data_IF_846121053358
#
_entry.id   IF_846121053358
#
_cell.length_a   1.000
_cell.length_b   1.000
_cell.length_c   1.000
_cell.angle_alpha   90.00
_cell.angle_beta   90.00
_cell.angle_gamma   90.00
#
_symmetry.space_group_name_H-M   'P 1'
#
loop_
_entity.id
_entity.type
_entity.pdbx_description
1 polymer ?
#
# COMPACT_ATOMS: atom_id res chain seq x y z
N UNK A 1 24.19 -18.81 13.49
CA UNK A 1 24.91 -17.11 14.14
C UNK A 1 23.93 -15.83 13.70
N UNK A 2 23.63 -15.16 14.35
CA UNK A 2 22.89 -14.25 14.28
C UNK A 2 23.80 -12.93 13.09
N UNK A 3 22.85 -12.64 12.37
CA UNK A 3 23.30 -11.37 11.04
C UNK A 3 24.12 -9.97 11.93
N UNK A 4 23.82 -9.87 13.41
CA UNK A 4 24.38 -8.90 14.05
C UNK A 4 25.64 -9.25 14.49
N UNK A 5 25.91 -10.63 14.68
CA UNK A 5 27.58 -11.26 15.38
C UNK A 5 28.12 -11.51 13.71
N UNK A 6 27.37 -11.49 12.47
CA UNK A 6 28.41 -11.54 10.98
C UNK A 6 28.37 -9.95 10.90
N UNK A 7 27.81 -8.79 11.29
CA UNK A 7 28.27 -7.60 10.70
C UNK A 7 29.11 -7.14 11.82
N UNK A 8 29.21 -7.52 13.20
CA UNK A 8 29.93 -7.25 13.84
C UNK A 8 31.44 -7.57 13.78
N UNK A 9 32.03 -9.40 13.28
CA UNK A 9 33.04 -9.35 13.11
C UNK A 9 33.64 -8.80 11.95
N UNK A 10 32.80 -8.77 10.53
CA UNK A 10 33.10 -7.87 9.93
C UNK A 10 33.96 -6.18 9.94
N UNK A 11 33.24 -5.81 10.95
CA UNK A 11 33.34 -4.40 11.18
C UNK A 11 34.84 -4.01 12.18
N UNK A 12 35.06 -5.25 12.79
CA UNK A 12 36.10 -5.58 13.24
C UNK A 12 37.01 -5.51 12.60
N UNK A 13 37.13 -6.61 11.51
CA UNK A 13 38.20 -6.88 11.00
C UNK A 13 38.66 -5.60 9.29
N UNK A 14 37.39 -4.80 9.38
CA UNK A 14 37.83 -4.10 8.98
C UNK A 14 38.48 -2.63 9.88
N UNK A 15 38.80 -2.74 10.69
CA UNK A 15 39.19 -2.00 12.30
C UNK A 15 38.36 -0.61 12.10
N UNK A 16 37.12 -1.01 12.18
CA UNK A 16 35.76 0.06 12.68
C UNK A 16 36.33 0.33 13.97
N UNK A 17 36.38 1.76 14.61
CA UNK A 17 36.72 2.77 15.63
C UNK A 17 34.95 2.33 15.89
N UNK A 18 34.94 2.16 17.81
CA UNK A 18 33.86 2.33 18.17
C UNK A 18 32.57 3.15 17.95
N UNK A 19 33.02 4.29 17.49
CA UNK A 19 31.98 5.76 16.92
C UNK A 19 31.43 4.57 15.72
N UNK A 20 31.93 4.44 14.73
CA UNK A 20 31.63 3.54 13.41
C UNK A 20 30.91 2.02 13.83
N UNK A 21 31.50 1.63 15.11
CA UNK A 21 31.02 0.02 15.01
C UNK A 21 29.40 0.56 15.89
N UNK A 22 29.58 1.65 17.13
CA UNK A 22 28.00 1.93 17.56
C UNK A 22 27.09 2.68 16.85
N UNK A 23 27.39 2.95 15.71
CA UNK A 23 26.39 3.56 14.35
C UNK A 23 25.97 2.28 13.72
N UNK A 24 26.40 1.17 13.15
CA UNK A 24 26.25 0.74 12.70
C UNK A 24 25.21 -0.48 13.46
N UNK A 25 25.77 -0.59 14.87
CA UNK A 25 24.97 -1.41 15.60
C UNK A 25 23.49 -0.52 16.14
N UNK A 26 23.10 0.46 16.38
CA UNK A 26 22.35 1.35 16.60
C UNK A 26 21.05 1.03 15.12
N UNK A 27 21.98 1.05 13.95
CA UNK A 27 20.79 1.32 12.82
C UNK A 27 20.40 -0.38 13.10
N UNK A 28 20.43 -1.23 13.60
CA UNK A 28 19.87 -2.52 13.80
C UNK A 28 18.93 -2.33 14.83
N UNK A 29 18.46 -1.28 16.15
CA UNK A 29 17.98 -1.28 17.11
C UNK A 29 16.69 -0.24 16.54
N UNK A 30 16.71 0.64 15.52
CA UNK A 30 15.84 1.59 14.84
C UNK A 30 15.17 0.50 14.00
N UNK A 31 13.77 0.53 14.06
CA UNK A 31 12.64 0.30 13.23
C UNK A 31 12.41 1.75 12.65
N UNK A 32 13.20 2.41 11.27
CA UNK A 32 13.06 3.89 11.21
C UNK A 32 11.77 3.49 10.83
N UNK A 33 10.82 4.70 10.58
CA UNK A 33 9.83 4.74 10.43
C UNK A 33 9.91 5.00 8.74
N UNK A 34 9.87 4.42 7.66
CA UNK A 34 9.78 4.27 6.76
C UNK A 34 8.44 5.74 6.64
N UNK A 35 9.02 6.68 6.44
CA UNK A 35 7.98 7.95 5.80
C UNK A 35 7.02 7.40 4.60
N UNK A 36 5.74 7.73 5.26
CA UNK A 36 4.94 7.06 3.91
C UNK A 36 4.85 8.21 2.92
N UNK A 37 5.08 8.00 1.96
CA UNK A 37 5.17 9.02 1.11
C UNK A 37 3.26 9.17 0.74
N UNK A 38 2.76 10.17 0.12
CA UNK A 38 1.45 10.20 0.09
C UNK A 38 0.59 9.39 -0.34
N UNK A 39 1.10 9.01 -1.85
CA UNK A 39 1.11 7.96 -2.43
C UNK A 39 0.60 6.47 -2.13
N UNK A 40 1.57 6.05 -0.70
CA UNK A 40 1.82 5.07 -0.07
C UNK A 40 0.64 5.49 0.85
N UNK A 41 0.50 6.12 1.74
CA UNK A 41 -0.80 6.51 2.61
C UNK A 41 -2.05 6.71 2.29
N UNK A 42 -2.31 7.24 1.05
CA UNK A 42 -3.11 6.79 0.06
C UNK A 42 -3.60 5.36 -0.24
N UNK A 43 -2.49 4.61 -0.89
CA UNK A 43 -2.67 3.53 -1.19
C UNK A 43 -3.07 2.51 0.31
N UNK A 44 -2.62 2.59 1.05
CA UNK A 44 -3.28 1.63 2.64
C UNK A 44 -4.55 2.18 3.06
N UNK A 45 -4.51 3.55 2.93
CA UNK A 45 -6.24 3.62 3.06
C UNK A 45 -7.27 3.08 2.60
N UNK A 46 -6.99 3.01 0.96
CA UNK A 46 -7.80 2.12 -0.14
C UNK A 46 -7.84 1.52 0.43
N UNK A 47 -6.85 0.32 1.25
CA UNK A 47 -6.64 -1.24 1.22
C UNK A 47 -7.37 -1.40 2.43
N UNK A 48 -7.22 -0.74 3.00
CA UNK A 48 -8.06 -0.25 4.83
C UNK A 48 -9.95 -0.22 4.16
N UNK A 49 -10.35 0.65 3.83
CA UNK A 49 -11.38 0.61 2.97
C UNK A 49 -12.14 -0.82 2.39
N UNK A 50 -11.20 -1.26 1.58
CA UNK A 50 -11.33 -2.50 1.18
C UNK A 50 -11.92 -3.91 1.68
N UNK A 51 -10.74 -3.48 3.20
CA UNK A 51 -11.14 -4.70 4.05
C UNK A 51 -12.55 -4.28 5.06
N UNK A 52 -12.89 -2.52 4.95
CA UNK A 52 -14.08 -2.41 5.16
C UNK A 52 -15.19 -3.11 4.63
N UNK A 53 -15.41 -2.92 3.20
CA UNK A 53 -16.29 -3.55 2.10
C UNK A 53 -16.25 -5.37 2.33
N UNK A 54 -15.35 -6.04 2.82
CA UNK A 54 -15.07 -7.22 2.93
C UNK A 54 -15.66 -7.77 4.67
N UNK A 55 -15.37 -6.74 5.84
CA UNK A 55 -16.14 -7.35 6.73
C UNK A 55 -17.69 -6.69 6.88
N UNK A 56 -17.78 -5.71 5.90
CA UNK A 56 -19.53 -5.41 5.84
C UNK A 56 -20.53 -6.54 4.78
N UNK A 57 -19.86 -7.16 3.55
CA UNK A 57 -20.08 -7.73 3.22
C UNK A 57 -20.31 -9.47 4.06
N UNK A 58 -19.58 -9.88 4.60
CA UNK A 58 -19.30 -10.56 5.52
C UNK A 58 -20.35 -10.69 6.65
N UNK A 59 -20.40 -9.66 7.23
CA UNK A 59 -21.50 -9.57 8.40
C UNK A 59 -23.22 -9.74 7.72
N UNK A 60 -23.24 -8.87 6.64
CA UNK A 60 -24.61 -9.15 5.96
C UNK A 60 -25.28 -9.95 5.35
N UNK A 61 -24.11 -11.07 5.36
CA UNK A 61 -23.87 -12.51 4.29
C UNK A 61 -25.42 -13.29 4.97
N UNK A 62 -25.68 -13.37 5.97
CA UNK A 62 -26.57 -14.17 6.82
C UNK A 62 -27.75 -13.29 6.69
N UNK A 63 -27.61 -11.95 6.98
CA UNK A 63 -28.85 -11.53 6.83
C UNK A 63 -29.27 -11.37 5.04
N UNK A 64 -28.68 -11.56 4.00
CA UNK A 64 -29.12 -11.65 3.24
C UNK A 64 -29.48 -12.90 2.70
N UNK A 65 -29.38 -14.14 3.18
CA UNK A 65 -29.33 -15.38 2.87
C UNK A 65 -30.90 -15.69 3.07
N UNK A 66 -31.19 -15.54 4.17
CA UNK A 66 -31.80 -15.78 5.14
C UNK A 66 -33.46 -14.87 5.01
N UNK A 67 -34.31 -15.00 3.90
CA UNK A 67 -35.19 -14.39 4.00
C UNK A 67 -36.24 -13.63 4.51
N UNK A 68 -36.26 -14.59 6.03
CA UNK A 68 -37.53 -13.77 7.45
C UNK A 68 -36.71 -12.96 8.34
N UNK A 69 -35.16 -13.03 7.86
CA UNK A 69 -34.43 -11.68 8.51
C UNK A 69 -34.69 -10.34 8.55
N UNK A 70 -34.55 -10.48 7.22
CA UNK A 70 -34.30 -8.78 6.59
C UNK A 70 -35.84 -7.99 5.70
N UNK A 71 -35.88 -7.22 5.97
CA UNK A 71 -37.38 -6.76 4.97
C UNK A 71 -36.83 -6.05 3.23
N UNK A 72 -37.56 -6.15 2.34
CA UNK A 72 -36.91 -5.76 1.13
C UNK A 72 -35.92 -4.30 0.87
N UNK A 73 -36.51 -3.64 1.93
CA UNK A 73 -36.23 -1.81 2.14
C UNK A 73 -34.38 -2.26 2.88
N UNK A 74 -34.30 -3.38 3.43
CA UNK A 74 -32.98 -3.00 4.25
C UNK A 74 -31.92 -3.91 3.13
N UNK A 75 -32.44 -4.65 2.62
CA UNK A 75 -31.97 -5.33 1.24
C UNK A 75 -31.34 -3.93 0.34
N UNK A 76 -32.27 -3.77 -0.45
CA UNK A 76 -31.64 -2.67 -0.86
C UNK A 76 -30.88 -1.24 0.00
N UNK A 77 -31.03 -1.26 1.37
CA UNK A 77 -29.85 -0.10 1.68
C UNK A 77 -29.14 -0.75 1.88
N UNK A 78 -28.84 -2.25 1.93
CA UNK A 78 -27.42 -2.92 1.73
C UNK A 78 -26.48 -2.83 1.01
N UNK A 79 -27.70 -3.17 -0.34
CA UNK A 79 -26.99 -3.27 -1.80
C UNK A 79 -26.35 -1.30 -2.54
N UNK A 80 -27.45 -0.58 -1.82
CA UNK A 80 -27.05 0.67 -2.21
C UNK A 80 -25.27 0.74 -0.97
N UNK A 81 -25.38 1.02 -0.01
CA UNK A 81 -23.98 1.18 0.50
C UNK A 81 -23.07 0.57 0.12
N UNK A 82 -22.98 -1.46 -0.58
CA UNK A 82 -22.05 -2.00 -1.16
C UNK A 82 -21.44 -1.34 -2.70
N UNK A 83 -22.65 -0.79 -3.25
CA UNK A 83 -22.37 0.12 -4.64
C UNK A 83 -21.68 1.40 -4.59
N UNK A 84 -21.77 1.99 -3.00
CA UNK A 84 -20.73 3.37 -2.74
C UNK A 84 -20.09 3.28 -2.25
N UNK A 85 -19.63 1.72 -1.40
CA UNK A 85 -18.28 1.27 -1.29
C UNK A 85 -17.47 1.46 -2.59
N UNK A 86 -18.07 0.45 -3.20
CA UNK A 86 -17.08 -0.17 -4.48
C UNK A 86 -16.74 1.22 -5.36
N UNK A 87 -18.13 1.39 -5.66
CA UNK A 87 -17.17 3.29 -6.27
C UNK A 87 -16.39 4.00 -5.87
N UNK A 88 -16.42 4.06 -4.41
CA UNK A 88 -15.06 4.94 -3.93
C UNK A 88 -13.62 4.55 -3.88
N UNK A 89 -14.15 3.20 -3.51
CA UNK A 89 -12.49 2.42 -3.47
C UNK A 89 -12.05 2.48 -5.26
N UNK A 90 -12.87 2.49 -6.26
CA UNK A 90 -12.84 2.21 -7.50
C UNK A 90 -12.00 3.88 -7.86
N UNK A 91 -13.07 5.01 -7.39
CA UNK A 91 -12.20 6.17 -7.86
C UNK A 91 -11.00 6.84 -6.67
N UNK A 92 -10.69 6.21 -5.99
CA UNK A 92 -8.99 6.04 -4.81
C UNK A 92 -7.95 5.70 -5.96
N UNK A 93 -8.66 4.05 -6.42
CA UNK A 93 -7.99 3.60 -7.14
C UNK A 93 -7.08 4.47 -8.81
N UNK A 94 -8.65 4.87 -9.21
CA UNK A 94 -8.02 5.86 -10.59
C UNK A 94 -7.23 7.11 -10.16
N UNK A 95 -7.57 7.80 -8.62
CA UNK A 95 -6.65 8.94 -8.51
C UNK A 95 -4.84 8.06 -8.62
N UNK A 96 -5.00 6.98 -8.07
CA UNK A 96 -3.28 6.45 -7.88
C UNK A 96 -3.52 6.40 -8.84
N UNK A 97 -4.06 5.71 -10.06
CA UNK A 97 -3.30 5.72 -11.29
C UNK A 97 -3.03 6.46 -11.75
N UNK A 98 -3.87 7.95 -11.80
CA UNK A 98 -3.29 9.16 -12.11
C UNK A 98 -2.45 9.80 -12.30
N UNK A 99 -1.76 9.68 -10.39
CA UNK A 99 -0.60 10.49 -9.88
C UNK A 99 0.53 9.54 -10.28
N UNK A 100 0.29 8.35 -10.83
CA UNK A 100 1.60 7.77 -11.49
C UNK A 100 1.70 8.26 -12.83
N UNK A 101 0.74 8.31 -13.77
CA UNK A 101 0.92 8.99 -15.23
C UNK A 101 1.55 10.17 -15.15
N UNK A 102 1.14 10.87 -14.23
CA UNK A 102 1.88 12.27 -14.18
C UNK A 102 2.94 12.44 -13.56
N UNK A 103 3.49 11.46 -12.57
CA UNK A 103 4.74 11.75 -12.20
C UNK A 103 5.49 11.34 -13.17
N UNK A 104 4.96 10.31 -14.17
CA UNK A 104 5.91 9.93 -15.50
C UNK A 104 5.84 11.17 -16.23
N UNK A 105 5.26 11.44 -16.35
CA UNK A 105 5.18 12.63 -17.71
C UNK A 105 6.06 13.86 -16.98
N UNK A 106 6.43 14.15 -15.46
CA UNK A 106 6.43 15.50 -15.36
C UNK A 106 8.23 14.85 -15.08
N UNK A 107 8.71 13.56 -15.12
CA UNK A 107 9.83 12.65 -15.17
C UNK A 107 10.45 13.02 -16.71
N UNK A 108 9.57 13.08 -17.73
CA UNK A 108 10.21 13.58 -19.19
C UNK A 108 10.72 15.12 -19.23
N UNK A 109 11.34 15.51 -18.25
CA UNK A 109 11.50 16.70 -18.20
C UNK A 109 12.02 17.64 -19.93
N UNK A 110 11.41 18.90 -20.09
CA UNK A 110 11.51 19.96 -21.12
C UNK A 110 13.16 19.85 -22.04
N UNK A 111 13.88 18.69 -21.38
CA UNK A 111 15.55 19.31 -21.87
C UNK A 111 15.80 18.00 -21.76
N UNK A 112 14.94 16.69 -22.05
CA UNK A 112 16.03 15.60 -22.45
C UNK A 112 16.80 14.89 -20.96
N UNK A 113 17.39 15.69 -20.15
CA UNK A 113 17.58 14.74 -18.64
C UNK A 113 17.16 13.69 -18.19
N UNK A 114 17.14 12.82 -18.43
CA UNK A 114 16.62 11.42 -17.93
C UNK A 114 17.31 11.19 -16.39
N UNK A 115 16.46 11.56 -15.60
CA UNK A 115 16.78 11.90 -14.01
C UNK A 115 16.16 10.31 -13.84
N UNK A 116 17.90 9.59 -13.09
CA UNK A 116 17.61 8.36 -12.45
C UNK A 116 17.16 6.77 -12.62
N UNK A 117 17.69 5.84 -13.08
CA UNK A 117 17.13 4.81 -13.05
C UNK A 117 16.47 3.91 -11.64
N UNK A 118 16.78 5.06 -10.96
CA UNK A 118 15.78 4.77 -9.14
C UNK A 118 14.63 5.11 -9.54
N UNK A 119 13.96 6.28 -10.41
CA UNK A 119 12.98 6.61 -10.34
C UNK A 119 11.85 5.07 -11.14
N UNK A 120 12.56 4.52 -12.35
CA UNK A 120 11.78 3.54 -12.89
C UNK A 120 11.50 2.31 -11.65
N UNK A 121 12.17 2.02 -11.07
CA UNK A 121 12.08 1.10 -9.77
C UNK A 121 10.64 1.65 -8.91
N UNK A 122 10.52 2.48 -8.64
CA UNK A 122 10.14 3.42 -7.80
C UNK A 122 8.15 3.80 -8.74
N UNK A 123 8.63 4.02 -10.23
CA UNK A 123 7.06 3.90 -10.59
C UNK A 123 6.70 2.62 -10.84
N UNK A 124 7.27 1.29 -11.23
CA UNK A 124 7.26 0.27 -11.00
C UNK A 124 6.16 -0.25 -9.99
N UNK A 125 7.08 0.13 -8.47
CA UNK A 125 6.37 -0.49 -7.34
C UNK A 125 5.11 0.23 -7.52
N UNK A 126 4.74 1.59 -7.93
CA UNK A 126 3.63 2.21 -7.44
C UNK A 126 2.49 1.15 -8.32
N UNK A 127 3.06 1.26 -10.07
CA UNK A 127 2.06 0.11 -10.65
C UNK A 127 1.66 -1.24 -10.01
N UNK A 128 2.48 -1.66 -9.29
CA UNK A 128 2.61 -2.93 -8.63
C UNK A 128 1.18 -2.89 -7.70
N UNK A 129 1.28 -1.73 -6.32
CA UNK A 129 0.60 -1.50 -6.28
C UNK A 129 -0.63 -1.16 -6.38
N UNK A 130 -0.97 -0.42 -7.09
CA UNK A 130 -2.18 -0.22 -8.21
C UNK A 130 -3.03 -1.35 -8.56
N UNK A 131 -2.34 -2.22 -9.21
CA UNK A 131 -2.61 -3.66 -9.52
C UNK A 131 -3.11 -4.49 -8.49
N UNK A 132 -2.37 -4.67 -7.22
CA UNK A 132 -2.69 -5.45 -5.94
C UNK A 132 -3.92 -5.01 -5.63
N UNK A 133 -4.22 -3.57 -5.23
CA UNK A 133 -5.47 -3.12 -4.88
C UNK A 133 -6.71 -3.51 -5.87
N UNK A 134 -6.52 -3.00 -7.35
CA UNK A 134 -7.59 -3.21 -8.31
C UNK A 134 -8.32 -5.06 -7.99
N UNK A 135 -7.03 -5.65 -7.79
CA UNK A 135 -7.23 -7.30 -7.49
C UNK A 135 -8.09 -7.55 -6.56
N UNK A 136 -7.51 -7.06 -5.54
CA UNK A 136 -8.11 -7.23 -3.87
C UNK A 136 -9.82 -6.50 -3.90
N UNK A 137 -9.57 -5.55 -4.66
CA UNK A 137 -11.22 -4.92 -4.88
C UNK A 137 -12.54 -5.60 -5.40
N UNK A 138 -11.61 -6.32 -6.95
CA UNK A 138 -12.01 -7.24 -7.71
C UNK A 138 -12.35 -8.65 -6.67
N UNK A 139 -11.45 -9.04 -5.74
CA UNK A 139 -11.84 -10.12 -5.17
C UNK A 139 -13.05 -10.20 -4.43
N UNK A 140 -13.47 -8.84 -3.76
CA UNK A 140 -14.42 -9.18 -2.90
C UNK A 140 -15.24 -8.31 -3.56
N UNK A 141 -15.59 -7.49 -4.16
CA UNK A 141 -16.89 -7.68 -5.28
C UNK A 141 -17.38 -8.91 -6.62
#
# INVERSE_FOLDING_TARGET
EDFKDAVRREAVALEFNESKMATIMASFIIHKPRERTPFMKASLKTLESIGALEQFLTKHKKDYVDLHRTTEQERDSIEHEVTMFVKACQEQIDILKASINDEEANSKGWLGIRTDSSNADTIAHKHGVVLILSEKLHSVT
#
